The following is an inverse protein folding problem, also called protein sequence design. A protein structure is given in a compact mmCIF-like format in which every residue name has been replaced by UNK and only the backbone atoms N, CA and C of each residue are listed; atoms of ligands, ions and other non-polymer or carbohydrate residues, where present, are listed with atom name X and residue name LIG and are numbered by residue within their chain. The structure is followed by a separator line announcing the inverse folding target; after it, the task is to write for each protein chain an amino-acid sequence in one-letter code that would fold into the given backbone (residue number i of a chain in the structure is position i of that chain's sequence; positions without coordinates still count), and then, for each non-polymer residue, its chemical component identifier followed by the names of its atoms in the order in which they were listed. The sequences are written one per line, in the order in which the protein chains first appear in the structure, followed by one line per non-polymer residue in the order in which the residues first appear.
data_IF_355726238494
#
_entry.id   IF_355726238494
#
_cell.length_a   1.000
_cell.length_b   1.000
_cell.length_c   1.000
_cell.angle_alpha   90.00
_cell.angle_beta   90.00
_cell.angle_gamma   90.00
#
_symmetry.space_group_name_H-M   'P 1'
#
loop_
_entity.id
_entity.type
_entity.pdbx_description
1 polymer ?
#
# COMPACT_ATOMS: atom_id res chain seq x y z
N UNK A 1 -23.01 -6.97 -5.02
CA UNK A 1 -22.62 -8.20 -4.67
C UNK A 1 -21.37 -8.61 -3.66
N UNK A 2 -21.23 -8.89 -3.00
CA UNK A 2 -20.29 -8.92 -1.91
C UNK A 2 -18.88 -9.34 -2.80
N UNK A 3 -18.04 -8.71 -2.22
CA UNK A 3 -16.70 -9.58 -3.20
C UNK A 3 -16.26 -10.72 -2.41
N UNK A 4 -16.34 -11.81 -3.14
CA UNK A 4 -16.27 -13.40 -2.97
C UNK A 4 -15.28 -13.39 -2.99
N UNK A 5 -14.03 -13.54 -3.31
CA UNK A 5 -12.91 -13.31 -3.38
C UNK A 5 -12.04 -12.18 -3.53
N UNK A 6 -10.40 -12.08 -3.12
CA UNK A 6 -9.74 -11.07 -3.71
C UNK A 6 -8.45 -11.98 -4.06
N UNK A 7 -7.65 -11.47 -4.59
CA UNK A 7 -6.35 -12.35 -5.21
C UNK A 7 -5.21 -11.27 -5.07
N UNK A 8 -4.07 -11.77 -4.29
CA UNK A 8 -2.78 -11.06 -4.35
C UNK A 8 -1.63 -11.49 -4.92
N UNK A 9 -0.85 -10.64 -5.25
CA UNK A 9 0.80 -10.82 -5.70
C UNK A 9 1.48 -10.19 -4.52
N UNK A 10 1.98 -10.99 -4.03
CA UNK A 10 3.90 -10.49 -3.12
C UNK A 10 4.91 -10.31 -4.23
N UNK A 11 5.52 -9.03 -4.11
CA UNK A 11 5.92 -8.76 -4.78
C UNK A 11 7.51 -8.09 -4.17
N UNK A 12 8.52 -7.90 -4.46
CA UNK A 12 9.61 -7.06 -4.25
C UNK A 12 10.55 -6.49 -5.62
N UNK A 13 11.09 -5.29 -4.96
CA UNK A 13 12.25 -5.55 -6.03
C UNK A 13 13.23 -5.05 -5.00
N UNK A 14 15.05 -5.49 -5.38
CA UNK A 14 16.25 -5.17 -4.63
C UNK A 14 16.67 -3.88 -4.55
N UNK A 15 17.01 -3.66 -3.28
CA UNK A 15 17.45 -1.79 -3.24
C UNK A 15 18.50 -1.96 -1.83
N UNK A 16 19.43 -1.32 -2.17
CA UNK A 16 20.51 -1.31 -1.47
C UNK A 16 20.00 0.08 -0.30
N UNK A 17 19.46 0.53 -0.68
CA UNK A 17 19.57 1.98 0.19
C UNK A 17 17.97 2.44 0.16
N UNK A 18 17.71 3.45 0.72
CA UNK A 18 16.08 4.18 1.10
C UNK A 18 16.51 5.18 -0.35
N UNK A 19 15.77 5.79 -1.34
CA UNK A 19 15.79 6.32 -2.29
C UNK A 19 15.51 8.12 -1.46
N UNK A 20 16.42 8.90 -1.84
CA UNK A 20 16.44 10.33 -1.54
C UNK A 20 15.03 10.97 -1.98
N UNK A 21 14.81 10.57 -3.40
CA UNK A 21 13.42 11.46 -3.60
C UNK A 21 12.53 10.70 -2.80
N UNK A 22 11.14 11.27 -2.57
CA UNK A 22 9.85 11.29 -2.36
C UNK A 22 8.92 9.50 -3.31
N UNK A 23 8.35 8.51 -2.47
CA UNK A 23 7.92 7.70 -3.38
C UNK A 23 6.49 8.01 -4.33
N UNK A 24 5.94 9.26 -4.11
CA UNK A 24 4.96 9.93 -4.80
C UNK A 24 5.69 10.52 -5.76
N UNK A 25 6.87 11.44 -5.90
CA UNK A 25 7.62 11.93 -6.81
C UNK A 25 7.77 11.27 -7.67
N UNK A 26 8.41 9.63 -7.35
CA UNK A 26 8.76 8.93 -8.20
C UNK A 26 7.77 8.18 -9.14
N UNK A 27 6.49 7.94 -8.12
CA UNK A 27 5.86 7.18 -8.88
C UNK A 27 5.00 8.29 -9.93
N UNK A 28 5.12 9.50 -9.78
CA UNK A 28 4.72 10.14 -11.22
C UNK A 28 5.47 10.46 -11.77
N UNK A 29 6.58 10.73 -11.90
CA UNK A 29 7.93 10.80 -12.73
C UNK A 29 7.81 9.35 -13.83
N UNK A 30 7.52 8.29 -12.98
CA UNK A 30 7.74 6.59 -13.49
C UNK A 30 6.02 6.83 -14.64
N UNK A 31 5.24 6.98 -13.90
CA UNK A 31 3.84 7.16 -15.10
C UNK A 31 4.13 7.91 -15.68
N UNK A 32 4.69 8.87 -15.77
CA UNK A 32 4.71 10.22 -17.22
C UNK A 32 5.72 9.43 -18.19
N UNK A 33 6.64 8.83 -17.70
CA UNK A 33 7.47 8.57 -18.80
C UNK A 33 6.92 7.54 -19.49
N UNK A 34 5.86 6.76 -19.08
CA UNK A 34 5.18 5.46 -20.10
C UNK A 34 4.27 6.20 -20.84
N UNK A 35 4.77 5.70 -22.30
CA UNK A 35 4.03 6.36 -23.47
C UNK A 35 2.49 6.20 -24.07
N UNK A 36 2.04 5.70 -22.90
CA UNK A 36 0.19 5.56 -23.04
C UNK A 36 -0.16 5.74 -21.95
N UNK A 37 0.05 6.70 -20.92
CA UNK A 37 -0.06 7.37 -19.40
C UNK A 37 -0.87 8.90 -20.00
N UNK A 38 -1.66 9.48 -19.70
CA UNK A 38 -2.27 10.60 -19.67
C UNK A 38 -2.39 10.89 -18.15
N UNK A 39 -1.66 12.06 -18.00
CA UNK A 39 -1.73 13.20 -16.78
C UNK A 39 -3.26 13.95 -16.77
N UNK A 40 -4.23 13.08 -15.62
CA UNK A 40 -5.41 13.91 -15.91
C UNK A 40 -5.55 15.30 -15.39
N UNK A 41 -4.38 16.01 -14.91
CA UNK A 41 -4.35 17.23 -13.98
C UNK A 41 -3.55 18.07 -15.64
N UNK A 42 -3.46 17.38 -16.76
CA UNK A 42 -2.86 18.08 -17.75
C UNK A 42 -3.99 18.66 -18.39
N UNK A 43 -3.59 20.24 -19.14
CA UNK A 43 -4.41 21.03 -19.98
C UNK A 43 -5.79 20.45 -20.67
N UNK A 44 -5.54 19.44 -21.36
CA UNK A 44 -6.61 18.54 -22.38
C UNK A 44 -7.96 18.04 -21.23
N UNK A 45 -7.60 17.74 -20.37
CA UNK A 45 -8.28 18.22 -19.11
C UNK A 45 -8.91 18.93 -18.40
N UNK A 46 -8.32 20.33 -18.92
CA UNK A 46 -8.59 21.23 -18.49
C UNK A 46 -10.44 21.51 -17.82
N UNK A 47 -11.47 21.38 -18.90
CA UNK A 47 -12.73 22.02 -19.30
C UNK A 47 -13.22 20.26 -18.29
N UNK A 48 -12.89 19.87 -17.89
CA UNK A 48 -13.58 18.48 -17.04
C UNK A 48 -13.46 18.88 -15.31
N UNK A 49 -12.49 20.25 -15.23
CA UNK A 49 -12.96 20.67 -13.87
C UNK A 49 -13.92 20.46 -13.17
N UNK A 50 -14.75 20.01 -12.55
CA UNK A 50 -15.27 20.37 -11.26
C UNK A 50 -13.71 19.73 -9.85
N UNK A 51 -13.63 21.05 -8.98
CA UNK A 51 -12.73 21.07 -8.52
C UNK A 51 -12.45 20.13 -6.86
N UNK A 52 -13.30 18.81 -7.43
CA UNK A 52 -13.13 17.71 -6.27
C UNK A 52 -13.25 16.27 -6.10
N UNK A 53 -13.66 15.65 -7.68
CA UNK A 53 -13.51 14.45 -8.40
C UNK A 53 -13.11 14.04 -8.82
N UNK A 54 -11.53 13.86 -9.06
CA UNK A 54 -10.90 13.75 -10.57
C UNK A 54 -9.60 12.82 -9.66
N UNK A 55 -9.79 11.70 -10.84
CA UNK A 55 -8.53 10.65 -10.63
C UNK A 55 -7.21 11.63 -11.22
N UNK A 56 -6.50 10.66 -10.85
CA UNK A 56 -4.78 11.44 -11.14
C UNK A 56 -4.38 11.28 -12.58
N UNK A 57 -4.44 9.84 -12.95
CA UNK A 57 -3.87 9.64 -14.20
C UNK A 57 -5.24 8.26 -15.14
N UNK A 58 -5.02 8.48 -16.43
CA UNK A 58 -5.13 7.22 -17.32
C UNK A 58 -4.17 6.49 -17.75
N UNK A 59 -4.59 5.22 -17.67
CA UNK A 59 -2.92 4.84 -17.76
C UNK A 59 -3.30 3.44 -19.23
N UNK A 60 -2.49 2.84 -19.78
CA UNK A 60 -2.75 1.76 -20.81
C UNK A 60 -3.10 2.26 -22.06
N UNK A 61 -3.33 3.62 -22.28
CA UNK A 61 -4.42 3.47 -23.21
C UNK A 61 -6.16 3.87 -23.38
N UNK A 62 -6.06 4.28 -22.01
CA UNK A 62 -7.22 4.32 -21.37
C UNK A 62 -8.23 3.37 -20.69
N UNK A 63 -7.02 2.19 -20.64
CA UNK A 63 -8.05 1.23 -19.68
C UNK A 63 -7.82 1.12 -18.73
N UNK A 64 -7.10 1.86 -17.68
CA UNK A 64 -7.13 1.60 -16.28
C UNK A 64 -7.37 3.91 -15.96
N UNK A 65 -8.20 3.78 -14.83
CA UNK A 65 -8.04 5.18 -14.52
C UNK A 65 -7.68 4.70 -13.46
N UNK A 66 -6.61 5.75 -12.71
CA UNK A 66 -5.32 5.41 -11.71
C UNK A 66 -5.36 6.95 -10.61
N UNK A 67 -5.59 6.41 -9.40
CA UNK A 67 -5.82 7.56 -7.99
C UNK A 67 -4.77 6.71 -7.38
N UNK A 68 -4.13 7.63 -7.31
CA UNK A 68 -2.36 7.63 -6.18
C UNK A 68 -3.05 8.35 -4.74
N UNK A 69 -2.56 7.54 -3.63
CA UNK A 69 -2.34 8.22 -2.43
C UNK A 69 -1.40 7.48 -1.66
N UNK A 70 -0.72 8.89 -0.79
CA UNK A 70 0.29 8.37 0.06
C UNK A 70 -0.54 8.11 1.25
N UNK A 71 0.31 6.91 1.88
CA UNK A 71 -0.51 6.53 3.75
C UNK A 71 0.36 7.62 4.32
N UNK A 72 0.31 8.67 4.60
CA UNK A 72 0.30 9.97 5.74
C UNK A 72 -0.62 9.65 6.73
N UNK A 73 0.14 8.65 7.31
CA UNK A 73 -0.83 8.50 9.06
C UNK A 73 -0.49 9.65 10.30
N UNK A 74 -1.22 10.01 11.11
CA UNK A 74 -0.48 10.81 12.18
C UNK A 74 -0.77 9.34 13.01
N UNK A 75 0.02 8.54 13.18
CA UNK A 75 0.14 7.38 13.12
C UNK A 75 0.76 7.01 15.26
N UNK A 76 1.74 8.02 15.05
CA UNK A 76 3.08 7.78 16.03
C UNK A 76 2.25 8.02 17.87
N UNK A 77 1.63 9.34 17.37
CA UNK A 77 1.07 9.64 19.25
C UNK A 77 0.30 8.79 19.41
N UNK A 78 -0.75 7.88 18.40
CA UNK A 78 -1.82 7.35 19.16
C UNK A 78 -1.45 5.52 19.39
N UNK A 79 -0.53 5.44 18.75
CA UNK A 79 0.45 3.58 18.51
C UNK A 79 1.43 3.85 19.89
N UNK A 80 2.02 5.32 20.21
CA UNK A 80 3.13 5.58 21.11
C UNK A 80 1.61 5.21 22.49
N UNK A 81 0.77 6.18 21.98
CA UNK A 81 -0.13 5.97 23.35
C UNK A 81 -0.55 4.92 23.44
N UNK A 82 -0.99 4.12 22.95
CA UNK A 82 -1.77 2.75 23.15
C UNK A 82 -0.81 1.47 23.80
N UNK A 83 0.22 1.77 23.19
CA UNK A 83 1.75 1.37 24.11
C UNK A 83 1.89 1.53 25.00
N UNK A 84 1.95 2.96 25.38
CA UNK A 84 2.42 3.45 26.80
C UNK A 84 1.70 2.94 27.41
N UNK A 85 0.29 2.92 27.51
CA UNK A 85 -0.57 2.66 27.96
C UNK A 85 -1.04 1.10 28.57
N UNK A 86 -0.21 0.58 27.56
CA UNK A 86 -0.10 -1.15 27.92
C UNK A 86 1.10 -1.63 28.50
N UNK A 87 2.21 -0.83 28.22
CA UNK A 87 3.58 -0.76 29.04
C UNK A 87 3.66 -0.39 30.28
N UNK A 88 2.67 0.70 30.78
CA UNK A 88 2.09 1.24 32.29
C UNK A 88 1.20 -0.08 33.22
N UNK A 89 0.94 -1.13 32.44
CA UNK A 89 0.60 -2.12 33.50
C UNK A 89 1.60 -3.35 33.98
N UNK A 90 0.54 -3.85 35.22
CA UNK A 90 2.04 -4.66 35.59
C UNK A 90 2.33 -6.09 35.27
N UNK A 91 1.76 -6.65 34.01
CA UNK A 91 1.67 -7.09 33.61
C UNK A 91 3.07 -7.25 32.33
N UNK A 92 3.28 -6.19 31.81
CA UNK A 92 4.20 -5.63 31.11
C UNK A 92 5.93 -5.87 30.82
N UNK A 93 6.07 -6.89 30.25
CA UNK A 93 7.97 -6.85 29.94
C UNK A 93 8.34 -5.96 30.27
N UNK A 94 9.47 -6.07 31.16
CA UNK A 94 10.65 -5.43 31.43
C UNK A 94 11.26 -5.05 30.25
N UNK A 95 11.53 -3.69 29.71
CA UNK A 95 12.01 -4.35 28.33
C UNK A 95 13.26 -3.22 28.45
N UNK A 96 14.34 -3.88 28.35
CA UNK A 96 15.66 -2.97 28.45
C UNK A 96 16.47 -3.19 27.36
N UNK A 97 16.55 -1.86 26.66
CA UNK A 97 17.57 -1.36 25.66
C UNK A 97 16.48 -0.91 24.14
N UNK A 98 16.32 -1.02 22.84
CA UNK A 98 15.98 -1.18 22.03
C UNK A 98 15.59 -2.27 21.22
N UNK A 99 14.19 -2.41 21.15
CA UNK A 99 13.64 -3.80 20.89
C UNK A 99 12.54 -3.13 19.67
N UNK A 100 12.62 -3.85 18.84
CA UNK A 100 11.80 -4.50 17.76
C UNK A 100 9.94 -4.41 17.72
N UNK A 101 9.18 -3.54 17.12
CA UNK A 101 7.92 -3.24 18.06
C UNK A 101 7.03 -5.47 17.63
N UNK A 102 7.44 -5.04 16.30
CA UNK A 102 6.98 -6.73 16.05
C UNK A 102 7.86 -8.09 16.56
N UNK A 103 8.88 -7.73 17.54
CA UNK A 103 9.23 -8.71 18.43
C UNK A 103 8.66 -8.75 19.78
N UNK A 104 8.52 -7.65 19.69
CA UNK A 104 7.69 -7.18 21.31
C UNK A 104 6.58 -7.69 21.37
N UNK A 105 5.40 -7.42 20.07
CA UNK A 105 4.40 -7.52 19.80
C UNK A 105 4.14 -9.48 20.66
N UNK A 106 5.48 -10.16 19.09
CA UNK A 106 5.26 -11.71 19.98
C UNK A 106 5.80 -11.92 21.00
N UNK A 107 6.50 -11.65 21.66
CA UNK A 107 6.04 -12.15 22.84
C UNK A 107 5.34 -11.85 24.25
N UNK A 108 4.31 -11.29 23.85
CA UNK A 108 3.59 -10.13 24.75
C UNK A 108 2.16 -11.67 24.99
N UNK A 109 2.00 -11.87 25.66
CA UNK A 109 0.56 -12.62 26.22
C UNK A 109 -1.31 -11.95 25.27
N UNK A 110 -0.78 -11.09 25.13
CA UNK A 110 -2.15 -10.21 24.22
C UNK A 110 -1.59 -9.23 22.85
N UNK A 111 -0.87 -10.46 22.35
CA UNK A 111 -0.35 -10.06 20.52
C UNK A 111 -1.11 -10.03 19.69
N UNK A 112 -2.63 -10.62 20.11
CA UNK A 112 -3.41 -10.22 19.34
C UNK A 112 -3.68 -8.75 19.24
N UNK A 113 -4.62 -8.52 20.49
CA UNK A 113 -4.97 -6.87 20.52
C UNK A 113 -3.95 -6.00 20.37
N UNK A 114 -2.68 -5.90 20.08
CA UNK A 114 -1.48 -4.93 19.78
C UNK A 114 -1.70 -5.37 18.39
N UNK A 115 -1.91 -6.62 17.76
CA UNK A 115 -1.49 -6.74 16.15
C UNK A 115 -2.90 -6.17 15.61
N UNK A 116 -4.17 -6.57 16.45
CA UNK A 116 -5.02 -6.12 15.73
C UNK A 116 -5.05 -4.53 15.60
N UNK A 117 -4.36 -3.39 17.10
CA UNK A 117 -4.19 -2.18 16.73
C UNK A 117 -3.48 -1.63 15.80
N UNK A 118 -2.32 -2.10 15.35
CA UNK A 118 -1.38 -1.94 14.25
C UNK A 118 -2.54 -1.97 13.14
N UNK A 119 -3.14 -3.07 12.87
CA UNK A 119 -4.00 -3.31 11.83
C UNK A 119 -4.89 -2.38 11.16
N UNK A 120 -5.43 -2.08 12.74
CA UNK A 120 -6.66 -0.83 12.56
C UNK A 120 -6.13 0.60 12.44
N UNK A 121 -4.70 1.09 12.66
CA UNK A 121 -4.62 2.10 12.36
C UNK A 121 -3.77 1.92 10.80
N UNK A 122 -3.13 1.32 10.24
CA UNK A 122 -2.90 0.94 8.54
C UNK A 122 -4.34 0.90 8.02
N UNK A 123 -5.65 0.17 8.64
CA UNK A 123 -7.14 0.44 8.24
C UNK A 123 -7.34 1.68 8.47
N UNK A 124 -7.17 2.70 9.17
CA UNK A 124 -7.65 3.84 9.29
C UNK A 124 -7.93 4.89 7.52
N UNK A 125 -5.76 4.73 7.34
CA UNK A 125 -5.45 5.19 6.02
C UNK A 125 -6.42 4.62 4.98
N UNK A 126 -6.85 2.82 4.46
CA UNK A 126 -7.00 2.51 3.99
C UNK A 126 -8.57 2.70 3.51
N UNK A 127 -9.01 2.48 5.05
CA UNK A 127 -10.74 2.89 5.20
C UNK A 127 -10.92 4.32 4.73
N UNK A 128 -10.15 5.08 4.53
CA UNK A 128 -10.44 6.47 4.27
C UNK A 128 -9.61 7.07 3.24
N UNK A 129 -8.89 6.08 1.85
CA UNK A 129 -8.22 6.52 1.00
C UNK A 129 -9.46 5.83 -0.61
N UNK A 130 -9.74 4.01 -0.09
CA UNK A 130 -10.59 3.28 -0.92
C UNK A 130 -12.10 4.07 -1.32
N UNK A 131 -13.23 4.53 -0.69
CA UNK A 131 -13.79 5.55 -0.94
C UNK A 131 -14.09 6.82 -1.46
N UNK A 132 -12.90 7.14 -1.10
CA UNK A 132 -12.87 8.43 -2.35
C UNK A 132 -12.06 8.31 -3.43
N UNK A 133 -11.09 7.08 -3.99
CA UNK A 133 -10.48 6.96 -5.28
C UNK A 133 -11.81 6.49 -5.86
N UNK A 134 -12.72 5.13 -5.27
CA UNK A 134 -13.81 4.57 -6.12
C UNK A 134 -14.53 6.03 -6.74
N UNK A 135 -14.98 6.86 -5.93
CA UNK A 135 -16.22 8.30 -6.39
C UNK A 135 -15.74 8.75 -7.09
N UNK A 136 -14.25 8.94 -7.41
CA UNK A 136 -13.09 9.88 -8.19
C UNK A 136 -13.11 9.16 -9.23
N UNK A 137 -12.69 7.46 -9.37
CA UNK A 137 -12.56 6.58 -10.16
C UNK A 137 -14.28 6.62 -11.16
N UNK A 138 -14.98 6.38 -10.77
CA UNK A 138 -16.72 6.56 -11.12
C UNK A 138 -16.98 7.54 -12.20
N UNK A 139 -16.87 8.96 -11.14
CA UNK A 139 -16.95 10.61 -11.70
C UNK A 139 -15.96 10.29 -13.19
N UNK A 140 -14.72 9.60 -13.52
CA UNK A 140 -14.08 9.62 -14.67
C UNK A 140 -14.25 8.91 -15.43
N UNK A 141 -15.17 7.67 -15.21
CA UNK A 141 -15.75 6.73 -16.09
C UNK A 141 -17.06 7.08 -16.96
N UNK A 142 -17.76 8.13 -16.14
CA UNK A 142 -18.77 8.19 -16.68
C UNK A 142 -18.28 10.07 -17.35
N UNK A 143 -17.53 10.93 -17.05
CA UNK A 143 -17.34 12.25 -17.80
C UNK A 143 -16.46 11.87 -19.16
N UNK A 144 -15.56 10.83 -18.84
CA UNK A 144 -15.06 10.12 -20.01
C UNK A 144 -15.58 9.17 -21.53
N UNK A 145 -16.51 8.94 -20.93
CA UNK A 145 -17.37 7.62 -21.25
C UNK A 145 -16.71 6.44 -21.69
N UNK A 146 -15.89 5.72 -20.53
CA UNK A 146 -15.42 4.94 -20.26
C UNK A 146 -15.33 3.79 -18.91
N UNK A 147 -16.66 2.97 -19.39
CA UNK A 147 -17.45 2.39 -18.69
C UNK A 147 -16.59 0.99 -18.19
N UNK A 148 -15.95 0.49 -19.04
CA UNK A 148 -15.48 -0.46 -19.23
C UNK A 148 -13.60 -0.45 -18.76
N UNK A 149 -13.46 0.91 -18.84
CA UNK A 149 -12.11 0.55 -17.96
C UNK A 149 -11.85 0.47 -16.32
N UNK A 150 -10.92 -0.20 -16.19
CA UNK A 150 -10.46 -0.64 -14.54
C UNK A 150 -10.36 0.02 -13.93
N UNK A 151 -10.35 0.38 -12.57
CA UNK A 151 -9.99 1.13 -11.46
C UNK A 151 -8.85 1.12 -10.40
N UNK A 152 -7.36 1.40 -10.73
CA UNK A 152 -6.30 1.40 -10.14
C UNK A 152 -6.45 2.30 -9.16
N UNK A 153 -5.85 1.78 -7.60
CA UNK A 153 -5.18 2.66 -6.37
C UNK A 153 -4.12 2.43 -6.38
N UNK A 154 -3.16 3.19 -6.42
CA UNK A 154 -1.83 3.67 -6.04
C UNK A 154 -1.54 3.86 -5.00
N UNK A 155 -1.58 2.89 -3.54
CA UNK A 155 -0.98 3.02 -2.31
C UNK A 155 0.54 3.21 -2.32
N UNK A 156 1.09 4.32 -1.32
CA UNK A 156 1.94 4.65 -1.45
C UNK A 156 2.70 4.95 0.28
N UNK A 157 3.59 4.49 0.69
CA UNK A 157 4.04 4.37 2.23
C UNK A 157 5.38 4.43 1.65
N UNK A 158 6.22 5.52 2.04
CA UNK A 158 7.64 5.67 2.20
C UNK A 158 7.74 6.18 3.30
N UNK A 159 7.03 6.76 4.55
CA UNK A 159 7.50 7.83 6.03
C UNK A 159 7.39 6.86 6.59
N UNK A 160 5.95 5.95 6.80
CA UNK A 160 5.43 4.89 7.91
C UNK A 160 6.09 3.89 8.01
N UNK A 161 7.20 3.39 9.22
CA UNK A 161 7.86 2.61 9.25
C UNK A 161 7.19 1.48 10.35
N UNK A 162 5.98 1.74 11.18
CA UNK A 162 5.32 1.35 11.64
C UNK A 162 4.23 0.50 11.14
N UNK A 163 3.56 1.28 9.60
CA UNK A 163 2.57 0.29 8.55
C UNK A 163 3.47 -0.43 7.64
N UNK A 164 3.70 -2.04 8.40
CA UNK A 164 3.90 -3.02 7.20
C UNK A 164 3.03 -3.24 6.33
N UNK A 165 3.47 -3.77 5.24
CA UNK A 165 2.89 -4.44 4.25
C UNK A 165 1.90 -5.27 4.26
N UNK A 166 2.13 -5.89 5.32
CA UNK A 166 1.11 -7.37 6.01
C UNK A 166 -0.33 -6.66 6.40
N UNK A 167 0.06 -5.33 7.09
CA UNK A 167 -0.60 -4.72 7.65
C UNK A 167 -1.74 -3.76 6.77
N UNK A 168 -1.42 -2.90 5.96
CA UNK A 168 -1.87 -2.48 4.68
C UNK A 168 -2.09 -3.53 3.56
N UNK A 169 -2.15 -5.04 3.44
CA UNK A 169 -2.68 -5.81 2.96
C UNK A 169 -4.00 -6.00 4.10
N UNK A 170 -3.90 -6.76 4.87
CA UNK A 170 -5.08 -6.52 5.71
C UNK A 170 -6.02 -5.84 5.87
N UNK A 171 -5.45 -4.39 5.76
CA UNK A 171 -6.82 -3.48 5.21
C UNK A 171 -7.56 -3.33 4.62
N UNK A 172 -6.53 -3.63 3.46
CA UNK A 172 -7.57 -4.14 1.94
C UNK A 172 -8.76 -4.97 1.95
N UNK A 173 -7.94 -5.89 2.65
CA UNK A 173 -8.83 -7.31 2.67
C UNK A 173 -10.04 -6.99 3.10
N UNK A 174 -9.87 -6.54 4.68
CA UNK A 174 -10.88 -5.56 5.46
C UNK A 174 -12.16 -5.26 5.18
N UNK A 175 -11.60 -3.87 4.18
CA UNK A 175 -12.60 -2.76 3.50
C UNK A 175 -13.13 -3.61 2.36
N UNK A 176 -12.70 -4.20 1.52
CA UNK A 176 -13.45 -4.89 0.62
C UNK A 176 -14.48 -6.14 0.81
N UNK A 177 -14.13 -6.73 1.79
CA UNK A 177 -15.38 -7.58 2.67
C UNK A 177 -16.56 -7.12 3.24
N UNK A 178 -16.05 -5.90 4.06
CA UNK A 178 -17.30 -5.07 5.02
C UNK A 178 -17.64 -4.10 3.78
N UNK A 179 -17.73 -3.59 3.13
CA UNK A 179 -18.26 -2.65 2.01
C UNK A 179 -19.26 -3.62 1.52
N UNK A 180 -20.85 -3.20 1.21
CA UNK A 180 -21.88 -3.78 0.73
C UNK A 180 -21.30 -3.82 -0.99
N UNK A 181 -20.97 -3.04 -1.62
CA UNK A 181 -20.76 -3.20 -2.68
C UNK A 181 -18.99 -3.42 -2.80
N UNK A 182 -17.88 -3.78 -2.12
CA UNK A 182 -16.60 -3.92 -2.40
C UNK A 182 -16.04 -2.69 -2.99
N UNK A 183 -16.07 -1.45 -3.32
CA UNK A 183 -15.61 -0.46 -4.16
C UNK A 183 -15.89 -1.06 -5.81
N UNK A 184 -17.42 -0.93 -6.12
CA UNK A 184 -17.29 -1.25 -7.40
C UNK A 184 -16.57 -0.70 -9.07
N UNK A 185 -16.16 0.61 -8.62
CA UNK A 185 -15.21 0.90 -9.57
C UNK A 185 -13.83 0.93 -9.36
N UNK A 186 -13.28 -0.08 -8.69
CA UNK A 186 -11.71 -0.44 -8.05
C UNK A 186 -11.72 -1.42 -8.12
N UNK A 187 -10.99 -2.25 -9.53
CA UNK A 187 -10.55 -3.68 -9.93
C UNK A 187 -9.13 -4.01 -10.00
N UNK A 188 -8.56 -3.32 -9.40
CA UNK A 188 -7.17 -3.30 -8.47
C UNK A 188 -6.35 -2.44 -7.51
N UNK A 189 -5.69 -2.57 -6.53
CA UNK A 189 -5.11 -2.03 -6.00
C UNK A 189 -3.61 -2.32 -6.01
N UNK A 190 -1.99 -1.12 -6.86
CA UNK A 190 -0.86 -1.29 -6.34
C UNK A 190 -0.43 -0.76 -4.80
N UNK A 191 0.30 -1.25 -3.80
CA UNK A 191 1.27 -0.88 -2.98
C UNK A 191 2.00 -1.03 -3.65
N UNK A 192 2.60 0.39 -3.06
CA UNK A 192 4.19 0.37 -2.79
C UNK A 192 4.98 1.07 -1.65
N UNK A 193 5.53 0.18 -0.91
CA UNK A 193 6.20 0.05 0.76
C UNK A 193 7.97 0.54 0.35
N UNK A 194 8.37 1.84 0.58
CA UNK A 194 9.33 2.07 0.69
C UNK A 194 9.81 2.42 2.05
N UNK A 195 9.12 2.52 3.43
CA UNK A 195 9.67 2.93 4.58
C UNK A 195 10.34 1.83 5.37
N UNK A 196 10.41 0.84 4.92
CA UNK A 196 10.75 -0.62 5.43
C UNK A 196 11.32 -1.34 4.17
N UNK A 197 12.77 -2.25 4.41
CA UNK A 197 12.84 -3.12 3.41
C UNK A 197 12.28 -4.79 3.87
N UNK A 198 11.95 -5.90 3.07
CA UNK A 198 12.13 -7.17 3.52
C UNK A 198 13.40 -7.76 3.33
N UNK A 199 13.51 -9.70 3.48
CA UNK A 199 14.02 -9.91 3.32
C UNK A 199 13.66 -10.48 2.05
N UNK A 200 14.57 -11.02 0.71
CA UNK A 200 14.40 -11.23 -0.50
C UNK A 200 15.23 -12.96 -0.48
N UNK A 201 14.57 -13.90 -1.26
CA UNK A 201 15.50 -14.72 -1.96
C UNK A 201 16.79 -14.61 -2.33
N UNK A 202 18.06 -15.28 -1.16
CA UNK A 202 19.27 -14.81 -1.27
C UNK A 202 19.54 -14.09 -0.72
N UNK A 203 18.93 -13.72 0.84
CA UNK A 203 19.34 -12.91 1.87
C UNK A 203 19.73 -11.08 1.23
N UNK A 204 18.96 -11.14 -0.18
CA UNK A 204 19.19 -9.52 -0.63
C UNK A 204 17.46 -8.80 0.13
N UNK A 205 18.23 -7.64 0.41
CA UNK A 205 17.34 -6.64 1.08
C UNK A 205 16.68 -6.01 -0.46
N UNK A 206 15.08 -5.84 -0.04
CA UNK A 206 14.42 -4.64 -1.33
C UNK A 206 13.06 -4.40 -0.57
N UNK A 207 12.22 -3.67 -1.05
CA UNK A 207 11.15 -3.27 -1.11
C UNK A 207 10.41 -4.10 -1.27
N UNK A 208 9.04 -4.22 -0.61
CA UNK A 208 7.85 -4.83 -0.80
C UNK A 208 6.61 -4.30 -1.67
N UNK A 209 5.84 -4.87 -2.33
CA UNK A 209 4.87 -4.39 -3.33
C UNK A 209 3.46 -5.58 -3.54
N UNK A 210 2.35 -4.67 -2.87
CA UNK A 210 1.57 -5.48 -3.30
C UNK A 210 1.02 -5.05 -4.17
N UNK A 211 -0.04 -6.18 -4.99
CA UNK A 211 -0.88 -6.06 -6.18
C UNK A 211 -2.25 -6.67 -5.80
N UNK A 212 -3.28 -6.27 -5.07
CA UNK A 212 -4.72 -6.99 -4.74
C UNK A 212 -5.44 -6.75 -5.90
N UNK A 213 -6.63 -7.64 -6.52
CA UNK A 213 -7.09 -7.54 -7.62
C UNK A 213 -8.72 -8.70 -7.65
N UNK A 214 -9.53 -8.32 -8.10
CA UNK A 214 -10.94 -8.97 -7.58
C UNK A 214 -11.35 -9.86 -8.98
N UNK A 215 -10.37 -10.42 -9.64
CA UNK A 215 -10.88 -10.73 -11.16
C UNK A 215 -9.93 -11.46 -11.95
N UNK A 216 -9.77 -13.37 -11.96
CA UNK A 216 -8.78 -13.38 -12.86
C UNK A 216 -9.49 -13.55 -14.58
N UNK A 217 -10.41 -13.25 -14.52
CA UNK A 217 -10.82 -12.99 -16.07
C UNK A 217 -10.44 -11.83 -16.45
N UNK A 218 -9.85 -10.64 -15.80
CA UNK A 218 -9.41 -9.34 -16.46
C UNK A 218 -8.28 -9.57 -17.31
N UNK A 219 -7.54 -10.35 -18.25
CA UNK A 219 -6.52 -11.21 -18.09
C UNK A 219 -5.70 -10.33 -18.83
N UNK A 220 -6.21 -8.82 -20.04
CA UNK A 220 -5.37 -7.79 -20.29
C UNK A 220 -4.93 -7.21 -19.37
N UNK A 221 -5.81 -6.61 -18.55
CA UNK A 221 -5.46 -6.23 -17.41
C UNK A 221 -4.67 -6.33 -16.53
N UNK A 222 -4.17 -7.07 -16.16
CA UNK A 222 -3.77 -8.23 -15.27
C UNK A 222 -1.80 -8.11 -15.94
N UNK A 223 -2.10 -8.43 -16.99
CA UNK A 223 -0.65 -8.56 -18.10
C UNK A 223 -0.28 -7.18 -18.12
N UNK A 224 -1.21 -6.23 -17.92
CA UNK A 224 -0.96 -4.74 -18.30
C UNK A 224 -0.11 -4.49 -17.13
N UNK A 225 -1.11 -4.65 -15.54
CA UNK A 225 -0.23 -4.63 -14.19
C UNK A 225 1.07 -5.75 -14.21
N UNK A 226 1.19 -6.00 -14.75
CA UNK A 226 2.48 -7.10 -14.72
C UNK A 226 3.51 -6.28 -15.50
N UNK A 227 3.20 -6.00 -16.29
CA UNK A 227 4.44 -5.39 -17.46
C UNK A 227 4.45 -3.83 -16.44
N UNK A 228 3.75 -3.42 -16.25
CA UNK A 228 3.65 -1.91 -15.33
C UNK A 228 4.97 -2.01 -14.18
N UNK A 229 4.12 -2.86 -13.08
CA UNK A 229 5.08 -3.82 -11.89
C UNK A 229 6.52 -4.05 -12.44
N UNK A 230 7.07 -4.46 -13.54
CA UNK A 230 8.33 -5.11 -14.00
C UNK A 230 8.85 -3.76 -14.47
N UNK A 231 8.06 -2.53 -15.24
CA UNK A 231 8.39 -1.28 -15.53
C UNK A 231 9.10 -0.50 -14.18
N UNK A 232 8.10 -0.74 -13.20
CA UNK A 232 8.43 -0.08 -12.26
C UNK A 232 9.81 -0.38 -11.51
N UNK A 233 10.13 -1.64 -11.44
CA UNK A 233 11.23 -1.84 -10.29
C UNK A 233 12.13 -1.80 -11.17
N UNK A 234 12.40 -1.57 -12.98
CA UNK A 234 13.24 -1.47 -13.55
C UNK A 234 13.73 0.26 -13.75
N UNK A 235 12.44 0.93 -13.86
CA UNK A 235 12.76 2.07 -13.02
C UNK A 235 14.16 2.71 -11.85
N UNK A 236 13.43 1.82 -11.07
CA UNK A 236 14.27 1.64 -10.03
C UNK A 236 15.06 0.97 -9.31
N UNK A 237 16.11 0.61 -10.85
CA UNK A 237 17.34 -0.07 -11.37
C UNK A 237 17.39 -1.66 -10.91
N UNK A 238 16.54 -1.96 -10.93
CA UNK A 238 16.36 -3.43 -10.26
C UNK A 238 15.22 -4.84 -11.20
N UNK A 239 15.12 -5.29 -10.58
CA UNK A 239 13.75 -6.72 -11.28
C UNK A 239 12.65 -6.48 -10.07
N UNK A 240 11.83 -7.19 -10.46
CA UNK A 240 10.62 -7.59 -9.76
C UNK A 240 10.39 -8.75 -9.35
N UNK A 241 10.66 -9.21 -8.45
CA UNK A 241 10.38 -10.84 -7.89
C UNK A 241 9.47 -11.26 -6.76
N UNK A 242 8.39 -12.26 -7.27
CA UNK A 242 7.84 -12.79 -6.89
C UNK A 242 7.62 -13.57 -5.83
N UNK A 243 7.06 -13.46 -4.55
CA UNK A 243 7.22 -14.13 -3.25
C UNK A 243 6.44 -15.00 -3.85
N UNK A 244 6.66 -15.93 -2.57
CA UNK A 244 6.02 -17.23 -2.49
C UNK A 244 5.41 -16.86 -1.09
N UNK A 245 3.83 -17.10 -1.28
CA UNK A 245 2.86 -16.67 -0.39
C UNK A 245 2.55 -17.84 0.57
N UNK A 246 3.09 -18.40 1.66
CA UNK A 246 3.04 -19.92 2.12
C UNK A 246 2.04 -19.93 3.16
N UNK A 247 0.82 -18.97 3.33
CA UNK A 247 -0.23 -19.08 3.98
C UNK A 247 -0.25 -18.05 5.27
N UNK A 248 1.15 -17.57 5.26
CA UNK A 248 1.15 -16.73 6.23
C UNK A 248 1.69 -15.17 5.29
N UNK A 249 1.99 -14.15 6.52
CA UNK A 249 2.94 -13.10 6.04
C UNK A 249 4.29 -12.95 6.16
N UNK A 250 4.84 -14.20 6.79
CA UNK A 250 6.32 -13.73 6.75
C UNK A 250 7.48 -13.48 6.37
N UNK A 251 7.29 -13.21 4.59
CA UNK A 251 8.10 -13.11 3.44
C UNK A 251 8.36 -11.39 3.47
N UNK A 252 6.75 -11.05 3.93
CA UNK A 252 6.56 -9.18 4.25
C UNK A 252 6.88 -9.02 5.66
N UNK A 253 7.75 -9.70 6.48
CA UNK A 253 8.43 -9.38 7.66
C UNK A 253 9.26 -7.97 7.25
N UNK A 254 9.62 -6.76 8.19
CA UNK A 254 10.00 -5.45 7.99
C UNK A 254 11.28 -5.86 8.11
N UNK A 255 12.66 -5.52 7.64
CA UNK A 255 13.86 -5.64 7.96
C UNK A 255 14.15 -3.63 7.53
N UNK A 256 13.97 -3.15 9.30
CA UNK A 256 14.49 -1.76 9.17
C UNK A 256 16.17 -1.51 9.00
N UNK A 257 16.43 -0.53 8.20
CA UNK A 257 17.65 0.08 7.79
C UNK A 257 18.03 0.91 9.01
N UNK A 258 17.57 1.49 9.88
CA UNK A 258 18.16 1.89 11.21
C UNK A 258 17.59 1.47 12.55
N UNK A 259 18.13 1.77 14.17
CA UNK A 259 17.11 0.86 14.97
C UNK A 259 15.84 1.11 14.93
N UNK A 260 15.39 -0.26 15.28
CA UNK A 260 13.53 -0.54 14.83
C UNK A 260 13.36 0.85 15.15
N UNK A 261 12.30 1.57 14.83
CA UNK A 261 11.00 2.02 15.73
C UNK A 261 11.03 1.98 16.67
N UNK A 262 11.77 2.91 17.70
CA UNK A 262 10.87 2.72 19.12
C UNK A 262 10.74 3.77 19.59
N UNK A 263 10.14 3.75 20.69
CA UNK A 263 9.19 4.42 21.58
C UNK A 263 10.74 5.15 22.22
N UNK A 264 10.70 6.44 22.50
CA UNK A 264 11.33 7.48 23.44
C UNK A 264 11.67 7.02 24.93
N UNK A 265 12.90 7.11 25.68
CA UNK A 265 12.96 6.58 26.57
C UNK A 265 11.78 7.06 27.60
N UNK A 266 10.73 6.43 28.87
CA UNK A 266 10.75 6.84 29.74
C UNK A 266 11.27 7.92 30.61
N UNK A 267 10.30 8.99 30.22
CA UNK A 267 10.56 10.05 32.03
C UNK A 267 9.38 9.95 32.55
#
# INVERSE_FOLDING_TARGET
MAVEKLYIDLLAFAAAEKPSVPLEARMMEFLEREPATESLDGAAFAQINGSQTKADYLLGGRRLIAELKTINADPQDRIEQGLKERFAQPDAPIVFGTLGVSKVIEGLPDNQALSKMMVDVAGRAVRRHLPKANDQIAAIKERLDLPDAGGLVILMNDAEPMIDASAIGYAIKSAFENVESGYPHITSVWMSVVSHRIRMPGDRLGYPLLHVFKSLERQAELDFMARMLDAWARFNGSRIERLEHRGDWDVMRPVYDGPTPTLAPFE
#
